data_IF_072971851261
#
_entry.id   IF_072971851261
#
_cell.length_a   1.000
_cell.length_b   1.000
_cell.length_c   1.000
_cell.angle_alpha   90.00
_cell.angle_beta   90.00
_cell.angle_gamma   90.00
#
_symmetry.space_group_name_H-M   'P 1'
#
loop_
_entity.id
_entity.type
_entity.pdbx_description
1 polymer ?
#
# COMPACT_ATOMS: atom_id res chain seq x y z
N UNK A 1 34.40 25.51 -8.02
CA UNK A 1 34.19 24.54 -8.64
C UNK A 1 32.81 24.59 -8.98
N UNK A 2 32.04 24.74 -10.60
CA UNK A 2 30.94 24.41 -10.93
C UNK A 2 30.45 23.35 -10.42
N UNK A 3 29.24 23.39 -9.41
CA UNK A 3 28.40 22.20 -8.47
C UNK A 3 28.13 22.13 -9.99
N UNK A 4 27.97 21.13 -10.40
CA UNK A 4 27.33 20.55 -11.84
C UNK A 4 26.15 19.36 -11.14
N UNK A 5 25.49 19.60 -11.25
CA UNK A 5 23.83 18.62 -11.22
C UNK A 5 23.64 18.11 -12.16
N UNK A 6 23.53 16.36 -11.62
CA UNK A 6 23.10 15.59 -12.56
C UNK A 6 21.95 15.01 -12.23
N UNK A 7 20.96 14.37 -13.12
CA UNK A 7 19.46 13.79 -13.11
C UNK A 7 20.04 12.67 -12.76
N UNK A 8 19.63 11.63 -11.83
CA UNK A 8 19.52 10.74 -11.56
C UNK A 8 18.30 9.72 -11.74
N UNK A 9 16.85 10.62 -11.86
CA UNK A 9 15.74 9.97 -12.00
C UNK A 9 14.95 10.90 -12.83
N UNK A 10 13.93 11.04 -13.29
CA UNK A 10 12.13 11.23 -13.20
C UNK A 10 11.42 10.65 -12.70
N UNK A 11 10.45 11.97 -12.40
CA UNK A 11 9.13 11.36 -11.94
C UNK A 11 7.66 12.24 -12.70
N UNK A 12 6.91 11.71 -13.05
CA UNK A 12 5.40 12.14 -13.66
C UNK A 12 4.55 12.91 -12.14
N UNK A 13 5.10 12.21 -10.66
CA UNK A 13 4.10 12.41 -9.73
C UNK A 13 4.80 13.33 -8.45
N UNK A 14 4.26 14.29 -8.05
CA UNK A 14 5.39 15.19 -7.05
C UNK A 14 5.46 14.40 -5.72
N UNK A 15 4.56 13.69 -5.22
CA UNK A 15 4.63 13.00 -4.32
C UNK A 15 5.94 11.88 -4.35
N UNK A 16 5.60 11.06 -5.14
CA UNK A 16 6.74 10.26 -5.99
C UNK A 16 8.24 10.55 -6.10
N UNK A 17 8.09 11.99 -6.23
CA UNK A 17 9.27 12.64 -6.67
C UNK A 17 10.05 13.38 -5.06
N UNK A 18 9.29 13.89 -3.98
CA UNK A 18 9.52 14.13 -2.85
C UNK A 18 10.14 12.79 -1.88
N UNK A 19 9.47 11.93 -1.85
CA UNK A 19 9.91 11.05 -1.49
C UNK A 19 10.89 10.04 -1.53
N UNK A 20 11.43 10.16 -3.03
CA UNK A 20 12.73 9.23 -3.49
C UNK A 20 13.90 10.98 -2.91
N UNK A 21 13.57 12.13 -2.83
CA UNK A 21 14.07 12.97 -2.51
C UNK A 21 14.65 12.62 -0.94
N UNK A 22 13.14 12.69 -0.32
CA UNK A 22 13.50 12.46 1.63
C UNK A 22 14.64 11.11 1.71
N UNK A 23 14.05 10.37 0.57
CA UNK A 23 15.07 8.55 1.36
C UNK A 23 16.49 9.50 1.07
N UNK A 24 17.13 9.96 0.08
CA UNK A 24 18.02 10.38 -0.41
C UNK A 24 18.73 11.12 0.81
N UNK A 25 18.12 12.39 1.08
CA UNK A 25 18.45 12.97 2.13
C UNK A 25 18.71 12.52 3.64
N UNK A 26 17.68 11.48 3.92
CA UNK A 26 17.74 10.78 4.81
C UNK A 26 19.00 10.23 5.48
N UNK A 27 19.40 9.60 3.99
CA UNK A 27 20.93 8.65 3.75
C UNK A 27 22.21 9.75 3.55
N UNK A 28 22.00 11.18 3.36
CA UNK A 28 23.02 12.30 3.65
C UNK A 28 23.51 12.73 2.39
N UNK A 29 22.92 12.59 1.28
CA UNK A 29 23.02 13.51 -0.02
C UNK A 29 22.06 14.94 -0.33
N UNK A 30 22.92 15.77 -1.02
CA UNK A 30 22.08 16.86 -1.18
C UNK A 30 21.48 16.24 -2.40
N UNK A 31 19.72 17.20 -2.35
CA UNK A 31 19.32 16.71 -3.83
C UNK A 31 18.12 17.52 -3.73
N UNK A 32 18.04 17.67 -5.26
CA UNK A 32 17.48 18.91 -6.02
C UNK A 32 15.82 18.45 -6.67
N UNK A 33 14.94 19.05 -6.86
CA UNK A 33 14.00 18.56 -7.64
C UNK A 33 13.95 19.56 -8.67
N UNK A 34 13.91 19.55 -9.63
CA UNK A 34 13.60 20.37 -10.96
C UNK A 34 12.45 20.30 -11.58
N UNK A 35 11.62 21.50 -11.85
CA UNK A 35 10.02 21.35 -12.74
C UNK A 35 9.02 21.05 -11.45
N UNK A 36 9.86 20.93 -10.05
CA UNK A 36 8.36 20.20 -9.19
C UNK A 36 7.57 21.66 -9.06
N UNK A 37 7.80 22.88 -8.87
CA UNK A 37 6.73 23.95 -8.90
C UNK A 37 5.73 23.86 -10.59
N UNK A 38 6.16 23.84 -11.40
CA UNK A 38 5.50 23.81 -12.37
C UNK A 38 4.54 22.41 -12.19
N UNK A 39 4.90 21.56 -12.34
CA UNK A 39 3.66 20.33 -12.21
C UNK A 39 3.36 20.34 -11.07
N UNK A 40 3.35 20.80 -9.59
CA UNK A 40 2.34 21.46 -8.34
C UNK A 40 1.45 22.53 -8.87
N UNK A 41 1.69 22.91 -9.99
CA UNK A 41 0.52 24.23 -10.65
C UNK A 41 -0.07 23.55 -11.86
N UNK A 42 0.29 22.83 -12.03
CA UNK A 42 -0.38 22.51 -13.55
C UNK A 42 -0.07 20.51 -13.41
N UNK A 43 -0.65 19.92 -12.63
CA UNK A 43 -0.35 18.60 -12.85
C UNK A 43 -0.80 18.17 -14.71
N UNK A 44 -1.61 18.41 -15.03
CA UNK A 44 -1.51 17.85 -16.59
C UNK A 44 -0.86 17.97 -17.66
N UNK A 45 0.30 18.66 -17.14
CA UNK A 45 1.22 18.96 -18.14
C UNK A 45 2.44 18.13 -17.93
N UNK A 46 2.41 16.95 -16.62
CA UNK A 46 3.20 15.84 -16.82
C UNK A 46 3.51 14.52 -17.42
N UNK A 47 4.29 14.13 -17.98
CA UNK A 47 4.50 13.29 -19.27
C UNK A 47 5.11 13.65 -19.96
N UNK A 48 4.94 13.55 -21.53
CA UNK A 48 5.53 13.63 -22.41
C UNK A 48 6.45 14.94 -22.44
N UNK A 49 5.92 16.03 -22.16
CA UNK A 49 6.32 17.21 -22.36
C UNK A 49 7.42 17.84 -20.86
N UNK A 50 6.50 17.79 -19.50
CA UNK A 50 7.48 18.01 -18.51
C UNK A 50 7.76 16.75 -17.81
N UNK A 51 8.46 16.54 -16.66
CA UNK A 51 8.92 15.44 -15.71
C UNK A 51 9.99 16.19 -14.78
N UNK A 52 9.43 15.64 -13.62
CA UNK A 52 10.13 15.97 -12.24
C UNK A 52 11.63 15.43 -12.31
N UNK A 53 13.03 15.90 -12.06
CA UNK A 53 14.06 15.53 -12.68
C UNK A 53 14.32 15.57 -11.19
N UNK A 54 15.02 14.54 -10.28
CA UNK A 54 15.62 14.00 -9.14
C UNK A 54 17.29 14.73 -9.49
N UNK A 55 17.63 15.44 -9.01
CA UNK A 55 19.40 15.87 -8.89
C UNK A 55 20.24 15.64 -8.02
N UNK A 56 21.44 15.06 -8.23
CA UNK A 56 22.41 15.21 -7.60
C UNK A 56 23.97 16.04 -7.39
N UNK A 57 24.65 16.41 -7.14
CA UNK A 57 26.01 16.53 -7.87
C UNK A 57 26.70 15.72 -7.98
N UNK A 58 27.13 15.53 -9.32
CA UNK A 58 27.78 14.56 -9.79
C UNK A 58 28.79 13.74 -9.56
N UNK A 59 29.64 14.03 -8.36
CA UNK A 59 30.40 13.30 -7.49
C UNK A 59 29.33 12.11 -6.60
N UNK A 60 28.29 12.03 -6.56
CA UNK A 60 27.59 11.42 -5.93
C UNK A 60 26.65 10.97 -6.66
N UNK A 61 26.58 11.34 -7.81
CA UNK A 61 25.53 10.11 -9.24
C UNK A 61 25.23 8.85 -9.17
N UNK A 62 26.92 7.92 -8.78
CA UNK A 62 27.01 6.49 -8.78
C UNK A 62 26.30 5.90 -7.45
N UNK A 63 26.56 6.84 -6.39
CA UNK A 63 26.18 5.94 -4.85
C UNK A 63 24.43 5.70 -4.88
N UNK A 64 24.47 7.59 -5.47
CA UNK A 64 22.47 7.92 -5.42
C UNK A 64 22.08 7.46 -5.77
N UNK A 65 22.21 6.73 -7.15
CA UNK A 65 21.41 5.79 -8.03
C UNK A 65 21.48 4.70 -7.55
N UNK A 66 22.35 4.05 -7.39
CA UNK A 66 22.43 2.46 -6.84
C UNK A 66 21.68 2.70 -5.31
N UNK A 67 21.62 3.55 -4.60
CA UNK A 67 20.85 3.13 -3.41
C UNK A 67 19.36 3.56 -3.92
N UNK A 68 19.21 4.58 -4.65
CA UNK A 68 17.59 4.52 -5.58
C UNK A 68 17.20 3.34 -5.75
N UNK A 69 17.60 2.58 -6.72
CA UNK A 69 17.18 1.74 -7.03
C UNK A 69 17.43 0.38 -6.11
N UNK A 70 17.92 0.57 -4.91
CA UNK A 70 17.68 -0.77 -3.84
C UNK A 70 17.10 -0.05 -3.34
N UNK A 71 16.04 1.41 -3.35
CA UNK A 71 14.80 1.42 -2.67
C UNK A 71 13.74 -0.01 -2.15
N UNK A 72 13.95 0.21 -0.79
CA UNK A 72 13.10 -0.86 -0.40
C UNK A 72 11.66 -0.43 -0.61
N UNK A 73 10.20 -1.09 -0.82
CA UNK A 73 9.21 -1.19 -0.91
C UNK A 73 8.56 -0.97 0.59
N UNK A 74 9.41 -1.31 1.22
CA UNK A 74 8.94 -1.71 2.44
C UNK A 74 8.95 -0.33 3.06
N UNK A 75 10.32 0.20 3.33
CA UNK A 75 10.72 1.45 3.79
C UNK A 75 9.69 2.59 3.25
N UNK A 76 9.57 2.75 2.22
CA UNK A 76 8.77 3.54 0.92
C UNK A 76 7.57 3.74 1.89
N UNK A 77 6.74 2.30 1.69
CA UNK A 77 5.63 1.98 2.24
C UNK A 77 5.18 2.40 4.16
N UNK A 78 6.55 2.22 4.63
CA UNK A 78 6.43 2.76 6.15
C UNK A 78 6.69 4.61 6.16
N UNK A 79 7.22 4.92 5.51
CA UNK A 79 7.60 6.44 5.70
C UNK A 79 6.08 7.24 4.86
N UNK A 80 5.56 6.50 4.16
CA UNK A 80 4.03 7.06 3.38
C UNK A 80 3.21 6.76 4.72
N UNK A 81 3.26 5.95 5.21
CA UNK A 81 2.11 5.38 6.71
C UNK A 81 1.85 6.65 7.64
N UNK A 82 3.98 6.47 7.89
CA UNK A 82 3.84 7.59 8.77
C UNK A 82 3.99 8.98 8.44
N UNK A 83 3.67 9.57 7.46
CA UNK A 83 3.35 10.85 6.82
C UNK A 83 1.93 11.57 6.92
N UNK A 84 1.86 10.24 6.31
CA UNK A 84 -0.05 10.43 7.05
C UNK A 84 -0.67 9.89 7.66
N UNK A 85 -0.04 10.05 9.16
CA UNK A 85 -0.26 9.73 10.27
C UNK A 85 -1.35 8.11 10.33
N UNK A 86 -1.18 7.29 9.52
CA UNK A 86 -1.63 6.24 9.44
C UNK A 86 -1.25 5.17 10.12
N UNK A 87 0.59 5.24 10.02
CA UNK A 87 0.97 4.24 11.44
C UNK A 87 0.95 4.97 12.81
N UNK A 88 0.06 4.25 13.86
CA UNK A 88 -0.08 4.90 15.07
C UNK A 88 0.56 3.89 16.11
N UNK A 89 1.27 4.76 16.96
CA UNK A 89 1.67 4.22 18.26
C UNK A 89 1.26 4.25 19.00
N UNK A 90 0.99 3.65 19.79
CA UNK A 90 0.26 3.68 21.56
C UNK A 90 -0.07 2.11 22.08
N UNK A 91 -1.74 2.23 23.09
CA UNK A 91 -1.99 1.08 23.55
C UNK A 91 -3.76 0.77 23.09
N UNK A 92 -3.84 -0.05 21.81
CA UNK A 92 -4.95 0.09 20.89
C UNK A 92 -5.49 -1.48 21.26
N UNK A 93 -7.18 -1.52 21.69
CA UNK A 93 -7.53 -2.84 21.17
C UNK A 93 -8.35 -2.44 19.87
N UNK A 94 -7.46 -4.11 19.18
CA UNK A 94 -7.92 -4.82 18.09
C UNK A 94 -9.89 -5.05 17.85
N UNK A 95 -10.36 -5.14 16.89
CA UNK A 95 -11.23 -5.95 16.70
C UNK A 95 -11.74 -7.34 17.16
N UNK A 96 -11.03 -8.09 17.07
CA UNK A 96 -10.32 -9.51 17.34
C UNK A 96 -10.72 -9.35 19.34
N UNK A 97 -10.45 -8.30 19.87
CA UNK A 97 -9.95 -7.80 21.05
C UNK A 97 -8.90 -8.10 21.65
N UNK A 98 -7.67 -8.56 20.80
CA UNK A 98 -6.62 -8.62 21.70
C UNK A 98 -5.80 -7.35 21.60
N UNK A 99 -4.77 -6.61 22.34
CA UNK A 99 -4.16 -5.34 22.29
C UNK A 99 -2.99 -5.67 21.81
N UNK A 100 -2.90 -4.44 20.97
CA UNK A 100 -1.69 -4.13 20.53
C UNK A 100 -0.67 -2.85 20.54
N UNK A 101 0.71 -2.25 20.42
CA UNK A 101 1.25 -1.08 20.73
C UNK A 101 1.05 -0.27 19.13
N UNK A 102 0.59 -1.04 18.30
CA UNK A 102 0.57 0.10 17.11
C UNK A 102 -0.60 -0.55 16.14
N UNK A 103 -1.06 1.02 15.31
CA UNK A 103 -2.62 0.35 14.98
C UNK A 103 -1.93 1.11 13.10
N UNK A 104 -2.78 0.25 12.29
CA UNK A 104 -2.77 1.25 11.30
C UNK A 104 -4.21 1.56 10.48
N UNK A 105 -4.18 3.05 10.20
CA UNK A 105 -5.35 4.06 10.60
C UNK A 105 -5.71 3.80 8.94
N UNK A 106 -5.98 3.11 8.39
CA UNK A 106 -5.67 3.05 6.38
C UNK A 106 -6.88 4.02 6.07
N UNK A 107 -8.07 4.68 6.60
CA UNK A 107 -8.30 5.80 6.41
C UNK A 107 -7.75 7.06 6.11
N UNK A 108 -7.05 7.15 6.78
CA UNK A 108 -5.78 8.64 6.64
C UNK A 108 -4.69 8.24 5.30
N UNK A 109 -4.52 7.02 5.18
CA UNK A 109 -3.95 6.80 3.53
C UNK A 109 -4.62 7.13 2.71
N UNK A 110 -5.74 6.48 2.20
CA UNK A 110 -7.35 7.01 1.65
C UNK A 110 -7.02 8.16 1.35
N UNK A 111 -7.20 8.58 2.93
CA UNK A 111 -7.73 11.01 2.34
C UNK A 111 -6.58 10.99 1.20
N UNK A 112 -5.55 10.69 1.64
CA UNK A 112 -4.32 11.41 0.26
C UNK A 112 -4.50 10.45 -0.78
N UNK A 113 -4.83 10.75 -2.28
CA UNK A 113 -4.92 9.66 -3.24
C UNK A 113 -3.72 9.90 -3.98
N UNK A 114 -2.38 10.68 -4.03
CA UNK A 114 -1.00 11.12 -4.30
C UNK A 114 -0.32 9.43 -3.78
N UNK A 115 -0.39 9.58 -2.21
CA UNK A 115 -0.10 8.41 -1.56
C UNK A 115 -0.59 7.21 -1.87
N UNK A 116 -1.60 7.30 -1.73
CA UNK A 116 -2.49 5.93 -2.35
C UNK A 116 -1.85 5.04 -3.32
N UNK A 117 -1.77 6.38 -4.35
CA UNK A 117 -1.82 5.81 -6.03
C UNK A 117 0.29 5.07 -6.24
N UNK A 118 0.97 5.73 -5.65
CA UNK A 118 2.26 5.95 -5.45
C UNK A 118 2.66 3.96 -4.64
N UNK A 119 1.63 4.01 -3.61
CA UNK A 119 1.36 2.37 -3.07
C UNK A 119 1.07 1.44 -3.68
N UNK A 120 0.24 2.19 -4.51
CA UNK A 120 -0.77 0.98 -5.89
C UNK A 120 0.23 0.45 -6.73
N UNK A 121 1.45 2.03 -7.48
CA UNK A 121 1.90 1.54 -8.30
C UNK A 121 3.10 0.82 -7.68
N UNK A 122 3.44 0.70 -7.03
CA UNK A 122 4.46 -0.34 -5.87
C UNK A 122 4.06 -1.78 -6.36
N UNK A 123 2.26 -1.86 -5.77
CA UNK A 123 1.90 -3.27 -5.90
C UNK A 123 1.95 -3.74 -7.14
N UNK A 124 1.33 -3.00 -8.24
CA UNK A 124 0.97 -3.13 -9.44
C UNK A 124 2.25 -3.39 -10.22
N UNK A 125 3.09 -2.91 -9.92
CA UNK A 125 4.63 -3.73 -10.62
C UNK A 125 5.04 -4.96 -10.04
N UNK A 126 4.55 -5.12 -8.59
CA UNK A 126 4.68 -6.97 -8.08
C UNK A 126 4.18 -7.64 -9.08
N UNK A 127 3.02 -6.86 -9.58
CA UNK A 127 1.15 -8.31 -9.24
C UNK A 127 1.19 -8.26 -11.24
N UNK A 128 2.18 -7.77 -11.81
CA UNK A 128 2.68 -7.73 -13.56
C UNK A 128 3.02 -8.76 -14.03
N UNK A 129 3.47 -9.39 -12.86
CA UNK A 129 4.35 -11.09 -13.44
C UNK A 129 3.50 -12.09 -13.44
N UNK A 130 1.89 -12.03 -13.02
CA UNK A 130 1.20 -12.97 -13.04
C UNK A 130 0.12 -12.51 -13.86
N UNK A 131 -0.14 -13.59 -14.48
CA UNK A 131 -1.09 -13.81 -15.50
C UNK A 131 -3.00 -14.17 -15.07
N UNK A 132 -3.50 -12.95 -15.24
CA UNK A 132 -5.51 -12.68 -14.31
C UNK A 132 -5.41 -11.75 -15.72
N UNK A 133 -7.11 -11.57 -15.23
CA UNK A 133 -8.15 -10.85 -16.06
C UNK A 133 -8.80 -9.52 -15.50
N UNK A 134 -8.65 -9.53 -13.77
CA UNK A 134 -9.40 -8.86 -12.76
C UNK A 134 -8.90 -8.66 -11.57
N UNK A 135 -9.26 -7.63 -11.11
CA UNK A 135 -8.68 -7.10 -9.96
C UNK A 135 -9.63 -7.43 -8.86
N UNK A 136 -9.64 -8.01 -7.57
CA UNK A 136 -10.79 -7.93 -6.31
C UNK A 136 -10.54 -7.17 -5.18
N UNK A 137 -11.24 -6.69 -5.38
CA UNK A 137 -11.37 -5.68 -3.41
C UNK A 137 -12.32 -5.71 -2.62
N UNK A 138 -12.25 -6.19 -1.22
CA UNK A 138 -12.80 -6.52 -0.55
C UNK A 138 -13.36 -5.53 -0.11
N UNK A 139 -14.75 -5.19 0.51
CA UNK A 139 -15.33 -3.56 0.98
C UNK A 139 -15.10 -3.69 2.43
N UNK A 140 -14.34 -2.12 2.34
CA UNK A 140 -14.59 -0.86 1.99
C UNK A 140 -13.54 -0.32 1.34
N UNK A 141 -12.15 -0.54 2.66
CA UNK A 141 -11.12 0.42 2.18
C UNK A 141 -10.51 -0.16 0.58
N UNK A 142 -10.43 -1.24 0.81
CA UNK A 142 -9.60 -2.02 -0.14
C UNK A 142 -9.73 -1.82 -1.80
N UNK A 143 -11.59 -1.40 -1.49
CA UNK A 143 -11.97 -1.12 -3.05
C UNK A 143 -11.39 0.44 -3.51
N UNK A 144 -10.64 1.23 -3.30
CA UNK A 144 -10.14 1.98 -3.52
C UNK A 144 -8.49 2.03 -4.08
N UNK A 145 -8.24 0.95 -3.24
CA UNK A 145 -6.47 0.57 -3.73
C UNK A 145 -7.00 -0.53 -5.06
N UNK A 146 -7.83 -1.38 -5.03
CA UNK A 146 -8.08 -2.39 -6.06
C UNK A 146 -8.14 -1.65 -7.39
N UNK A 147 -9.01 -0.63 -7.19
CA UNK A 147 -9.78 -0.14 -8.82
C UNK A 147 -8.41 0.73 -9.05
N UNK A 148 -7.67 1.61 -8.24
CA UNK A 148 -6.60 1.80 -8.65
C UNK A 148 -5.10 1.29 -9.42
N UNK A 149 -5.19 0.24 -8.80
CA UNK A 149 -3.90 -1.33 -8.91
C UNK A 149 -4.93 -1.66 -10.69
N UNK A 150 -5.92 -1.50 -10.61
CA UNK A 150 -6.59 -2.22 -11.55
C UNK A 150 -6.77 -1.19 -13.26
N UNK A 151 -6.56 -0.10 -12.81
CA UNK A 151 -6.42 0.82 -13.88
C UNK A 151 -4.92 1.38 -14.20
N UNK A 152 -4.13 1.04 -13.67
CA UNK A 152 -2.41 1.21 -13.82
C UNK A 152 -2.25 -0.19 -14.70
N UNK A 153 -2.70 -1.52 -14.22
CA UNK A 153 -2.25 -2.37 -15.00
C UNK A 153 -3.29 -2.86 -16.14
N UNK A 154 -4.34 -1.88 -16.92
CA UNK A 154 -5.23 -1.95 -17.01
C UNK A 154 -6.35 -3.17 -17.39
N UNK A 155 -6.61 -3.64 -16.29
CA UNK A 155 -7.97 -4.89 -15.88
C UNK A 155 -8.75 -4.67 -15.41
N UNK A 156 -9.44 -5.86 -15.76
CA UNK A 156 -11.39 -5.61 -14.84
C UNK A 156 -11.13 -5.04 -13.81
N UNK A 157 -12.41 -4.85 -12.67
CA UNK A 157 -12.59 -4.20 -11.55
C UNK A 157 -13.46 -4.90 -11.24
N UNK A 158 -13.51 -5.65 -9.71
CA UNK A 158 -14.87 -6.17 -9.57
C UNK A 158 -14.53 -5.88 -8.20
N UNK A 159 -15.80 -5.53 -6.93
CA UNK A 159 -15.58 -5.45 -5.63
C UNK A 159 -16.30 -6.97 -4.77
N UNK A 160 -16.01 -7.44 -3.61
CA UNK A 160 -16.99 -7.70 -2.65
C UNK A 160 -17.05 -7.08 -1.37
N UNK A 161 -18.06 -7.29 -1.01
CA UNK A 161 -18.95 -6.96 0.63
C UNK A 161 -19.48 -7.82 1.08
N UNK A 162 -19.58 -7.85 2.48
CA UNK A 162 -20.65 -8.62 3.69
C UNK A 162 -21.97 -8.41 3.03
N UNK A 163 -22.93 -9.37 2.81
CA UNK A 163 -24.16 -9.16 3.05
C UNK A 163 -24.93 -9.91 3.77
N UNK A 164 -25.68 -10.17 4.94
CA UNK A 164 -25.95 -10.62 6.29
C UNK A 164 -24.64 -11.85 6.96
N UNK A 165 -23.64 -11.04 6.79
CA UNK A 165 -22.33 -12.07 7.29
C UNK A 165 -21.81 -12.90 6.49
N UNK A 166 -22.05 -13.02 5.07
CA UNK A 166 -21.33 -13.61 4.02
C UNK A 166 -20.51 -12.49 2.80
N UNK A 167 -19.19 -12.88 3.03
CA UNK A 167 -18.90 -12.62 1.60
C UNK A 167 -19.68 -13.11 0.18
N UNK A 168 -19.70 -12.07 -0.61
CA UNK A 168 -20.26 -12.02 -2.23
C UNK A 168 -19.75 -10.69 -3.35
N UNK A 169 -19.90 -11.44 -4.33
CA UNK A 169 -20.12 -10.44 -5.30
C UNK A 169 -21.17 -9.32 -5.36
N UNK A 170 -21.09 -7.69 -5.46
CA UNK A 170 -22.28 -7.09 -5.60
C UNK A 170 -23.18 -7.16 -6.81
N UNK A 171 -24.02 -7.53 -6.44
CA UNK A 171 -24.91 -8.02 -7.82
C UNK A 171 -24.83 -6.22 -9.15
N UNK A 172 -24.78 -6.82 -10.26
CA UNK A 172 -24.47 -6.02 -11.34
C UNK A 172 -23.31 -5.79 -12.15
N UNK A 173 -22.08 -7.19 -11.31
CA UNK A 173 -21.26 -7.39 -11.85
C UNK A 173 -21.22 -8.27 -13.26
N UNK A 174 -20.65 -8.16 -14.32
CA UNK A 174 -20.64 -9.44 -15.49
C UNK A 174 -19.68 -10.37 -14.67
N UNK A 175 -19.84 -11.50 -13.83
CA UNK A 175 -18.56 -12.41 -14.02
C UNK A 175 -18.66 -13.35 -14.69
N UNK A 176 -19.25 -14.02 -15.80
CA UNK A 176 -18.84 -14.42 -16.85
C UNK A 176 -17.50 -14.59 -17.69
N UNK A 177 -16.71 -13.20 -17.58
CA UNK A 177 -15.74 -12.95 -18.55
C UNK A 177 -14.30 -13.31 -17.27
N UNK A 178 -14.63 -13.00 -15.56
CA UNK A 178 -13.35 -13.22 -15.30
C UNK A 178 -13.35 -14.74 -14.87
N UNK A 179 -12.10 -14.75 -15.15
CA UNK A 179 -11.22 -16.20 -14.68
C UNK A 179 -10.39 -16.54 -14.00
N UNK A 180 -9.46 -15.24 -14.01
CA UNK A 180 -8.42 -15.45 -13.08
C UNK A 180 -8.14 -14.08 -12.39
N UNK A 181 -8.22 -13.66 -11.13
CA UNK A 181 -8.52 -12.61 -10.52
C UNK A 181 -7.22 -12.61 -9.71
N UNK A 182 -6.52 -10.94 -8.95
CA UNK A 182 -5.61 -11.11 -8.03
C UNK A 182 -6.20 -10.58 -6.89
N UNK A 183 -6.45 -10.52 -5.26
CA UNK A 183 -7.05 -9.94 -4.46
C UNK A 183 -6.39 -8.78 -4.35
N UNK A 184 -6.91 -7.30 -4.08
CA UNK A 184 -5.86 -6.41 -3.25
C UNK A 184 -6.57 -6.42 -1.70
N UNK A 185 -5.77 -6.22 -0.55
CA UNK A 185 -6.31 -5.84 0.17
C UNK A 185 -5.67 -4.67 1.12
N UNK A 186 -5.86 -3.74 2.08
CA UNK A 186 -5.01 -2.75 2.74
C UNK A 186 -4.31 -3.31 3.70
N UNK A 187 -4.71 -4.16 4.83
CA UNK A 187 -4.14 -4.39 6.33
C UNK A 187 -4.56 -5.77 6.63
N UNK A 188 -3.69 -6.58 6.56
CA UNK A 188 -4.14 -8.08 7.11
C UNK A 188 -3.21 -8.52 8.16
N UNK A 189 -4.22 -9.14 8.91
CA UNK A 189 -3.48 -9.75 10.45
C UNK A 189 -3.90 -11.23 10.51
N UNK A 190 -5.35 -11.39 10.41
CA UNK A 190 -5.68 -12.89 10.30
C UNK A 190 -6.32 -13.65 8.71
N UNK A 191 -6.01 -12.96 7.56
CA UNK A 191 -6.39 -13.28 6.62
C UNK A 191 -8.12 -13.50 6.66
N UNK A 192 -8.95 -13.73 7.12
CA UNK A 192 -9.87 -14.27 7.26
C UNK A 192 -10.98 -13.45 6.33
N UNK A 193 -10.91 -12.12 6.42
CA UNK A 193 -11.62 -11.52 4.63
C UNK A 193 -11.20 -12.11 3.48
N UNK A 194 -9.65 -11.91 3.56
CA UNK A 194 -8.96 -12.66 1.76
C UNK A 194 -9.35 -13.64 2.30
N UNK A 195 -9.60 -15.18 2.76
CA UNK A 195 -10.41 -16.03 2.87
C UNK A 195 -11.61 -16.22 2.11
N UNK A 196 -11.94 -15.69 2.93
CA UNK A 196 -13.74 -15.49 2.46
C UNK A 196 -13.82 -14.96 0.65
N UNK A 197 -13.34 -14.16 0.64
CA UNK A 197 -12.71 -13.88 -0.92
C UNK A 197 -12.73 -14.97 -1.75
N UNK A 198 -11.82 -15.58 -1.07
CA UNK A 198 -11.15 -16.72 -2.10
C UNK A 198 -12.25 -17.72 -2.26
N UNK A 199 -12.93 -18.17 -1.14
CA UNK A 199 -13.70 -18.93 -1.16
C UNK A 199 -15.44 -18.71 -2.07
N UNK A 200 -15.45 -17.26 -2.02
CA UNK A 200 -16.35 -16.51 -3.10
C UNK A 200 -16.27 -16.51 -4.38
N UNK A 201 -14.87 -16.48 -4.85
CA UNK A 201 -14.35 -16.65 -6.00
C UNK A 201 -14.47 -17.86 -6.52
N UNK A 202 -13.90 -18.75 -5.81
CA UNK A 202 -14.12 -20.54 -5.97
C UNK A 202 -15.44 -20.55 -6.40
N UNK A 203 -16.52 -20.08 -5.42
CA UNK A 203 -17.69 -20.83 -6.02
C UNK A 203 -18.21 -20.24 -6.99
N UNK A 204 -17.83 -19.34 -8.17
CA UNK A 204 -17.93 -18.61 -9.17
C UNK A 204 -17.56 -18.91 -10.39
N UNK A 205 -16.33 -20.34 -9.89
CA UNK A 205 -14.68 -20.83 -10.83
C UNK A 205 -13.99 -19.79 -11.42
N UNK A 206 -13.62 -18.60 -10.30
CA UNK A 206 -12.82 -17.55 -10.12
C UNK A 206 -10.99 -18.12 -9.91
N UNK A 207 -10.12 -18.43 -10.61
CA UNK A 207 -9.24 -18.78 -9.69
C UNK A 207 -8.35 -17.70 -9.46
N UNK A 208 -7.95 -17.83 -8.00
CA UNK A 208 -6.96 -16.24 -7.69
C UNK A 208 -5.16 -16.77 -7.79
N UNK A 209 -4.82 -16.00 -8.61
CA UNK A 209 -3.30 -16.13 -8.77
C UNK A 209 -2.48 -15.99 -7.86
N UNK A 210 -3.14 -14.41 -7.13
CA UNK A 210 -1.90 -13.70 -5.92
C UNK A 210 -3.00 -12.80 -5.47
N UNK A 211 -2.24 -12.69 -4.17
CA UNK A 211 -2.55 -11.47 -3.44
C UNK A 211 -1.50 -10.01 -3.07
N UNK A 212 -2.38 -9.06 -3.38
CA UNK A 212 -1.39 -7.58 -2.97
C UNK A 212 -1.95 -7.38 -1.95
N UNK A 213 -0.97 -6.71 -1.25
CA UNK A 213 -1.22 -6.13 0.29
C UNK A 213 -0.60 -4.67 0.87
N UNK A 214 -1.16 -3.55 0.93
CA UNK A 214 -0.50 -2.34 1.58
C UNK A 214 1.14 -3.09 2.67
N UNK A 215 0.07 -3.46 3.82
CA UNK A 215 0.64 -4.30 4.57
C UNK A 215 0.17 -5.31 5.54
N UNK A 216 1.04 -6.49 5.40
CA UNK A 216 1.08 -7.63 6.45
C UNK A 216 1.24 -7.65 7.81
N UNK A 217 0.82 -7.62 8.84
CA UNK A 217 0.79 -7.76 10.12
C UNK A 217 0.86 -8.75 10.58
N UNK A 218 1.00 -9.94 10.16
CA UNK A 218 1.55 -11.29 10.07
C UNK A 218 2.61 -11.63 10.03
N UNK A 219 3.79 -11.04 9.69
CA UNK A 219 5.12 -11.14 9.97
C UNK A 219 5.16 -12.16 8.58
N UNK A 220 4.21 -12.12 7.44
CA UNK A 220 4.95 -12.94 6.30
C UNK A 220 4.55 -14.64 7.36
N UNK A 221 3.38 -15.01 8.57
CA UNK A 221 2.83 -16.32 8.55
C UNK A 221 1.70 -16.34 7.70
N UNK A 222 1.40 -15.80 7.14
CA UNK A 222 -0.01 -16.35 6.68
C UNK A 222 -0.12 -17.05 5.20
N UNK A 223 -0.72 -18.49 5.29
CA UNK A 223 -0.87 -19.17 3.43
C UNK A 223 -2.37 -19.12 3.30
N UNK A 224 -2.43 -18.48 2.10
CA UNK A 224 -3.29 -18.93 1.89
C UNK A 224 -3.29 -19.81 0.05
N UNK A 225 -2.42 -20.49 0.27
CA UNK A 225 -2.24 -21.40 -1.57
C UNK A 225 -1.72 -20.44 -2.52
N UNK A 226 -1.67 -19.19 -2.23
CA UNK A 226 -1.14 -18.36 -3.89
C UNK A 226 -0.55 -17.64 -3.00
N UNK A 227 0.83 -16.94 -3.83
CA UNK A 227 1.76 -15.72 -3.47
C UNK A 227 1.12 -14.71 -3.07
N UNK A 228 1.65 -14.23 -2.15
CA UNK A 228 1.62 -12.68 -1.69
C UNK A 228 2.06 -11.86 -1.64
N UNK A 229 2.53 -10.56 -2.54
CA UNK A 229 2.49 -9.64 -2.51
C UNK A 229 2.75 -8.95 -1.36
N UNK A 230 3.54 -7.84 -0.76
CA UNK A 230 3.24 -7.25 0.46
C UNK A 230 4.24 -6.55 0.16
N UNK A 231 3.58 -4.89 0.28
CA UNK A 231 4.43 -3.86 0.30
C UNK A 231 5.51 -3.69 1.59
N UNK A 232 4.64 -4.00 2.88
CA UNK A 232 5.08 -3.94 4.28
C UNK A 232 4.64 -5.37 5.00
N UNK A 233 5.83 -5.77 5.65
CA UNK A 233 5.78 -6.43 6.29
C UNK A 233 6.16 -6.56 7.51
N UNK A 234 5.23 -6.20 8.66
CA UNK A 234 5.65 -6.30 10.11
C UNK A 234 5.04 -7.00 11.08
N UNK A 235 6.02 -7.16 11.91
CA UNK A 235 5.54 -8.16 12.95
C UNK A 235 5.50 -7.50 14.32
N UNK A 236 3.51 -6.86 14.06
CA UNK A 236 3.29 -6.33 15.27
C UNK A 236 2.87 -7.18 16.19
N UNK A 237 3.36 -6.75 18.02
CA UNK A 237 2.81 -7.57 19.06
C UNK A 237 1.35 -7.91 18.87
N UNK A 238 0.64 -8.53 19.34
CA UNK A 238 -0.22 -8.90 19.67
C UNK A 238 -0.47 -10.03 21.07
N UNK A 239 -1.21 -8.73 22.27
CA UNK A 239 -1.34 -9.55 23.23
C UNK A 239 -2.98 -9.95 23.18
N UNK A 240 -3.32 -10.87 24.61
CA UNK A 240 -4.68 -11.08 25.08
C UNK A 240 -4.62 -9.63 26.22
N UNK A 241 -5.51 -9.59 26.34
CA UNK A 241 -6.18 -8.22 27.69
C UNK A 241 -5.40 -8.64 28.91
N UNK A 242 -4.86 -9.84 28.67
CA UNK A 242 -4.37 -10.07 30.41
C UNK A 242 -2.47 -10.64 30.16
N UNK A 243 -2.25 -11.01 29.05
CA UNK A 243 -0.97 -10.99 28.87
C UNK A 243 -0.12 -9.42 28.22
N UNK A 244 -1.34 -8.58 28.10
CA UNK A 244 -0.80 -6.97 27.74
C UNK A 244 -0.02 -6.08 28.23
N UNK A 245 0.87 -6.20 27.86
CA UNK A 245 2.36 -5.65 28.76
C UNK A 245 1.51 -3.89 29.02
N UNK A 246 1.49 -3.16 28.21
CA UNK A 246 0.48 -1.91 28.09
C UNK A 246 -0.32 -1.79 28.99
N UNK A 247 -1.27 -2.50 29.41
CA UNK A 247 -2.16 -2.95 30.04
C UNK A 247 -1.64 -2.68 31.63
N UNK A 248 -0.35 -3.97 32.36
CA UNK A 248 0.09 -3.95 33.41
C UNK A 248 0.67 -2.59 33.64
N UNK A 249 1.71 -1.69 32.53
CA UNK A 249 1.76 -0.21 32.86
C UNK A 249 0.79 0.50 32.95
N UNK A 250 -0.50 0.51 32.97
CA UNK A 250 -1.36 1.34 33.56
C UNK A 250 -1.67 2.51 31.78
N UNK A 251 -1.26 2.11 30.77
CA UNK A 251 -1.23 2.68 29.51
C UNK A 251 -2.54 3.20 29.36
N UNK A 252 -3.28 3.77 29.07
CA UNK A 252 -4.26 4.31 28.44
C UNK A 252 -5.02 3.55 26.99
N UNK A 253 -6.05 2.48 27.40
CA UNK A 253 -6.32 1.91 25.84
C UNK A 253 -7.22 2.67 25.22
N UNK A 254 -6.87 2.77 23.99
CA UNK A 254 -7.33 3.36 22.86
C UNK A 254 -8.37 2.19 22.04
N UNK A 255 -9.72 2.70 21.53
CA UNK A 255 -10.18 1.99 20.27
C UNK A 255 -10.42 2.19 19.15
N UNK A 256 -9.35 2.41 18.19
CA UNK A 256 -8.94 2.92 17.02
C UNK A 256 -10.14 2.03 15.74
N UNK A 257 -10.83 2.86 15.01
CA UNK A 257 -11.68 2.16 13.89
C UNK A 257 -13.45 2.47 14.02
N UNK A 258 -14.28 2.45 13.30
CA UNK A 258 -15.63 2.54 13.27
C UNK A 258 -16.45 1.13 14.24
N UNK A 259 -16.97 1.47 15.79
CA UNK A 259 -17.61 0.75 16.56
C UNK A 259 -18.79 0.52 16.03
N UNK A 260 -19.28 0.85 14.71
CA UNK A 260 -20.31 0.70 14.27
C UNK A 260 -20.16 -0.60 13.25
N UNK A 261 -20.66 -1.99 13.94
CA UNK A 261 -20.96 -3.28 13.39
C UNK A 261 -22.10 -3.65 14.32
#
# INVERSE_FOLDING_TARGET
MQDNLVTIASYTDVFEAEMAKGFLEDSGFEVFLQNERILSLYPSMAGDMYMIELQVFADAENEASELLENLDDSYLCSNILRQENALLEGHFQLTSGNHSNQYIEKIRLLQNPAATHVLCNRLAKRLQEYDFDTVIGPAFGAIVLAFDVARILEKGFIFSQRIDGQMCFRDGFDLSKVKKAVIIEDVVSTGGSVQEVIKCASARGIEIVAIGLIADRSGGKLDFGVPVESLLSIDIPLWTPEECELCKLGVELTKPGSSDK
#
